data_IF_706519985606
#
_entry.id   IF_706519985606
#
_cell.length_a   1.000
_cell.length_b   1.000
_cell.length_c   1.000
_cell.angle_alpha   90.00
_cell.angle_beta   90.00
_cell.angle_gamma   90.00
#
_symmetry.space_group_name_H-M   'P 1'
#
loop_
_entity.id
_entity.type
_entity.pdbx_description
1 polymer ?
#
# COMPACT_ATOMS: atom_id res chain seq x y z
N UNK A 1 27.71 16.61 -14.94
CA UNK A 1 28.27 16.81 -13.32
C UNK A 1 27.36 15.64 -12.98
N UNK A 2 28.39 14.93 -11.95
CA UNK A 2 27.80 13.41 -11.03
C UNK A 2 28.22 14.25 -9.68
N UNK A 3 27.60 13.97 -8.89
CA UNK A 3 27.94 14.40 -7.13
C UNK A 3 28.28 12.82 -6.34
N UNK A 4 29.23 12.76 -5.82
CA UNK A 4 29.57 11.48 -4.96
C UNK A 4 28.33 11.61 -3.73
N UNK A 5 27.67 10.47 -3.41
CA UNK A 5 26.77 10.22 -2.21
C UNK A 5 27.28 10.93 -1.00
N UNK A 6 27.12 12.06 -0.38
CA UNK A 6 27.26 12.44 0.81
C UNK A 6 26.14 13.34 1.13
N UNK A 7 25.00 12.67 1.30
CA UNK A 7 23.86 13.86 2.19
C UNK A 7 23.92 14.82 2.59
N UNK A 8 25.28 14.78 3.13
CA UNK A 8 25.32 15.88 4.18
C UNK A 8 25.91 16.95 3.26
N UNK A 9 27.15 16.79 2.29
CA UNK A 9 27.69 18.02 1.64
C UNK A 9 27.85 18.35 0.21
N UNK A 10 27.08 17.37 -0.38
CA UNK A 10 26.40 18.24 -2.15
C UNK A 10 25.57 19.91 -1.93
N UNK A 11 26.53 20.12 -2.14
CA UNK A 11 26.04 21.75 -2.79
C UNK A 11 25.37 21.82 -3.96
N UNK A 12 24.14 22.43 -3.92
CA UNK A 12 23.78 22.48 -5.28
C UNK A 12 24.53 23.67 -5.82
N UNK A 13 24.65 23.99 -5.25
CA UNK A 13 26.12 25.20 -5.62
C UNK A 13 26.95 25.25 -6.75
N UNK A 14 27.42 24.19 -6.71
CA UNK A 14 28.57 23.11 -7.42
C UNK A 14 28.21 22.64 -8.81
N UNK A 15 26.66 22.49 -8.92
CA UNK A 15 25.95 22.12 -10.25
C UNK A 15 26.02 23.23 -11.38
N UNK A 16 26.57 23.63 -11.62
CA UNK A 16 26.30 24.79 -13.05
C UNK A 16 27.03 24.46 -14.36
N UNK A 17 25.93 24.38 -15.12
CA UNK A 17 26.11 24.08 -16.74
C UNK A 17 27.43 25.32 -17.07
N UNK A 18 28.16 24.46 -17.79
CA UNK A 18 29.41 25.81 -18.52
C UNK A 18 28.61 25.98 -19.79
N UNK A 19 29.35 27.21 -20.21
CA UNK A 19 29.36 28.17 -21.77
C UNK A 19 29.43 26.76 -22.23
N UNK A 20 28.36 26.52 -23.67
CA UNK A 20 29.22 25.61 -24.67
C UNK A 20 29.22 24.63 -24.20
N UNK A 21 28.31 23.64 -23.03
CA UNK A 21 27.67 22.52 -22.72
C UNK A 21 26.48 22.55 -24.08
N UNK A 22 26.89 20.88 -24.85
CA UNK A 22 25.30 20.70 -25.77
C UNK A 22 24.06 20.12 -24.91
N UNK A 23 23.59 19.40 -24.56
CA UNK A 23 22.90 19.12 -23.59
C UNK A 23 23.37 18.82 -21.91
N UNK A 24 22.99 19.80 -21.08
CA UNK A 24 23.37 19.39 -19.81
C UNK A 24 22.82 18.77 -18.98
N UNK A 25 23.26 17.56 -18.20
CA UNK A 25 22.18 16.72 -17.65
C UNK A 25 22.79 16.75 -15.96
N UNK A 26 22.10 16.93 -14.86
CA UNK A 26 22.63 16.91 -13.86
C UNK A 26 22.09 15.28 -12.94
N UNK A 27 22.66 14.44 -12.15
CA UNK A 27 22.74 13.73 -11.25
C UNK A 27 23.06 14.09 -10.22
N UNK A 28 21.91 13.44 -9.25
CA UNK A 28 22.16 13.48 -7.90
C UNK A 28 21.69 12.25 -6.64
N UNK A 29 21.45 12.16 -5.72
CA UNK A 29 20.52 11.42 -4.60
C UNK A 29 20.54 12.77 -3.55
N UNK A 30 18.83 12.57 -3.39
CA UNK A 30 18.08 13.11 -2.46
C UNK A 30 17.01 13.80 -2.77
N UNK A 31 15.96 14.05 -1.86
CA UNK A 31 14.90 14.76 -2.50
C UNK A 31 14.72 16.45 -2.72
N UNK A 32 14.54 16.89 -3.49
CA UNK A 32 14.64 17.93 -3.99
C UNK A 32 13.50 18.68 -4.53
N UNK A 33 13.19 19.97 -3.83
CA UNK A 33 12.01 20.72 -4.69
C UNK A 33 12.45 21.30 -6.01
N UNK A 34 11.76 20.94 -7.16
CA UNK A 34 12.21 21.13 -8.30
C UNK A 34 12.21 22.68 -8.37
N UNK A 35 12.04 23.54 -8.07
CA UNK A 35 12.08 25.18 -7.62
C UNK A 35 13.71 25.16 -7.25
N UNK A 36 14.59 24.71 -6.20
CA UNK A 36 15.44 25.04 -5.72
C UNK A 36 16.74 24.41 -6.90
N UNK A 37 16.36 23.56 -7.95
CA UNK A 37 17.03 22.88 -9.24
C UNK A 37 17.09 24.02 -10.36
N UNK A 38 16.18 24.87 -10.00
CA UNK A 38 15.64 25.62 -11.18
C UNK A 38 17.47 26.96 -11.17
N UNK A 39 17.77 27.57 -12.23
CA UNK A 39 18.84 28.21 -12.51
C UNK A 39 20.17 27.82 -12.82
N UNK A 40 20.47 26.68 -12.35
CA UNK A 40 21.51 25.63 -12.75
C UNK A 40 21.98 25.57 -13.75
N UNK A 41 21.28 26.18 -15.21
CA UNK A 41 21.59 26.02 -16.39
C UNK A 41 21.16 24.08 -16.65
N UNK A 42 21.10 23.44 -15.97
CA UNK A 42 20.65 22.26 -15.96
C UNK A 42 19.20 21.77 -16.87
N UNK A 43 19.26 21.15 -17.98
CA UNK A 43 17.68 20.89 -18.24
C UNK A 43 17.08 19.86 -18.65
N UNK A 44 18.04 18.53 -18.00
CA UNK A 44 17.61 17.10 -17.40
C UNK A 44 18.27 16.96 -16.04
N UNK A 45 17.34 16.78 -14.81
CA UNK A 45 18.18 16.09 -13.57
C UNK A 45 17.29 14.52 -13.00
N UNK A 46 18.65 14.07 -13.51
CA UNK A 46 18.38 12.30 -12.88
C UNK A 46 18.45 11.99 -11.51
N UNK A 47 17.32 12.38 -10.40
CA UNK A 47 17.39 11.91 -9.03
C UNK A 47 17.12 10.57 -8.47
N UNK A 48 17.88 9.76 -7.90
CA UNK A 48 17.41 9.25 -6.96
C UNK A 48 16.87 9.49 -5.22
N UNK A 49 16.53 8.69 -5.14
CA UNK A 49 16.54 8.80 -3.11
C UNK A 49 14.69 9.38 -3.04
N UNK A 50 13.87 8.95 -4.05
CA UNK A 50 12.60 8.77 -4.04
C UNK A 50 12.37 7.44 -4.36
N UNK A 51 11.40 6.59 -3.70
CA UNK A 51 10.99 5.31 -3.63
C UNK A 51 9.66 5.25 -5.14
N UNK A 52 8.92 6.28 -5.09
CA UNK A 52 7.74 6.20 -6.41
C UNK A 52 8.55 6.91 -7.30
N UNK A 53 8.34 6.54 -8.54
CA UNK A 53 8.07 7.69 -9.69
C UNK A 53 7.57 8.68 -9.59
N UNK A 54 8.62 9.87 -10.12
CA UNK A 54 8.36 11.21 -10.34
C UNK A 54 8.63 11.94 -11.27
N UNK A 55 7.88 12.48 -11.81
CA UNK A 55 8.73 13.46 -13.18
C UNK A 55 8.12 14.94 -12.87
N UNK A 56 8.75 16.03 -12.68
CA UNK A 56 8.26 17.20 -12.99
C UNK A 56 8.64 17.81 -14.32
N UNK A 57 7.85 18.64 -14.83
CA UNK A 57 8.00 19.73 -16.25
C UNK A 57 7.86 20.63 -15.57
N UNK A 58 9.40 21.73 -16.34
CA UNK A 58 9.06 22.94 -15.90
C UNK A 58 9.62 23.62 -17.09
N UNK A 59 9.21 25.39 -17.51
CA UNK A 59 10.20 25.64 -18.80
C UNK A 59 11.40 25.40 -18.56
N UNK A 60 12.05 24.75 -20.01
CA UNK A 60 13.47 24.84 -20.24
C UNK A 60 14.12 23.42 -19.17
N UNK A 61 12.86 23.02 -17.80
CA UNK A 61 13.80 21.78 -17.03
C UNK A 61 12.89 20.50 -17.01
N UNK A 62 13.14 19.40 -17.22
CA UNK A 62 12.70 18.02 -16.31
C UNK A 62 13.60 17.51 -15.08
N UNK A 63 12.65 17.24 -14.43
CA UNK A 63 13.66 16.93 -12.73
C UNK A 63 12.64 15.35 -13.03
N UNK A 64 13.27 14.25 -12.75
CA UNK A 64 12.91 13.23 -13.08
C UNK A 64 13.51 12.49 -11.87
N UNK A 65 12.44 11.31 -11.29
CA UNK A 65 13.07 10.65 -9.87
C UNK A 65 12.38 8.96 -10.43
N UNK A 66 13.28 8.13 -10.89
CA UNK A 66 12.42 7.02 -11.71
C UNK A 66 11.85 5.50 -10.51
N UNK A 67 12.24 6.17 -9.58
CA UNK A 67 11.82 5.40 -8.34
C UNK A 67 12.99 4.47 -7.94
N UNK A 68 12.17 2.99 -7.79
CA UNK A 68 12.78 1.46 -7.86
C UNK A 68 12.39 0.92 -8.95
N UNK A 69 13.77 0.25 -9.36
CA UNK A 69 12.95 -0.98 -10.77
C UNK A 69 12.46 -2.17 -10.30
N UNK A 70 12.55 -2.24 -9.08
CA UNK A 70 11.49 -3.57 -8.44
C UNK A 70 10.90 -3.07 -6.87
N UNK A 71 9.56 -3.23 -6.67
CA UNK A 71 8.70 -2.90 -5.62
C UNK A 71 9.26 -4.50 -4.59
N UNK A 72 9.74 -3.64 -3.85
CA UNK A 72 10.45 -4.90 -2.26
C UNK A 72 9.49 -5.19 -1.54
N UNK A 73 8.09 -4.47 -1.31
CA UNK A 73 6.84 -4.53 -0.19
C UNK A 73 6.16 -4.35 -0.94
N UNK A 74 4.40 -4.74 0.10
CA UNK A 74 3.28 -4.60 -0.44
C UNK A 74 2.88 -2.60 -0.62
N UNK A 75 3.66 -2.11 0.38
CA UNK A 75 3.18 -0.47 -0.27
C UNK A 75 4.06 0.41 -1.50
N UNK A 76 5.11 -0.86 -2.45
CA UNK A 76 5.65 -0.70 -3.50
C UNK A 76 4.62 -1.26 -4.35
N UNK A 77 3.83 -0.47 -4.70
CA UNK A 77 2.63 -0.97 -5.62
C UNK A 77 2.50 -0.03 -6.90
N UNK A 78 1.94 -1.06 -8.00
CA UNK A 78 1.85 -0.27 -9.32
C UNK A 78 3.62 -0.95 -10.42
N UNK A 79 3.95 -0.44 -11.52
CA UNK A 79 4.79 -0.26 -12.19
C UNK A 79 6.31 0.02 -12.00
N UNK A 80 7.22 -0.64 -11.60
CA UNK A 80 8.49 -0.29 -11.11
C UNK A 80 9.43 -0.20 -12.60
N UNK A 81 10.59 0.38 -13.01
CA UNK A 81 11.14 0.50 -13.39
C UNK A 81 12.66 1.86 -13.91
N UNK A 82 12.68 1.91 -15.31
CA UNK A 82 13.61 3.69 -15.44
C UNK A 82 12.64 4.30 -15.88
N UNK A 83 13.20 5.21 -16.23
CA UNK A 83 12.57 6.54 -17.68
C UNK A 83 14.16 6.72 -18.23
N UNK A 84 13.66 6.60 -19.73
CA UNK A 84 14.05 6.50 -20.99
C UNK A 84 13.57 8.05 -21.54
N UNK A 85 15.35 8.56 -22.16
CA UNK A 85 15.15 9.95 -22.33
C UNK A 85 15.89 10.55 -23.22
N UNK A 86 14.74 10.71 -24.27
CA UNK A 86 15.44 10.94 -25.34
C UNK A 86 15.80 12.44 -25.69
N UNK A 87 17.04 13.01 -26.44
CA UNK A 87 16.77 14.57 -26.54
C UNK A 87 17.10 14.61 -28.08
N UNK A 88 16.06 15.36 -29.11
CA UNK A 88 16.15 15.43 -29.94
C UNK A 88 17.48 16.78 -30.61
N UNK A 89 17.73 16.68 -31.70
CA UNK A 89 18.56 17.47 -32.48
C UNK A 89 18.23 19.28 -32.08
N UNK A 90 16.85 19.83 -31.72
CA UNK A 90 16.62 20.75 -31.15
C UNK A 90 16.71 21.15 -29.63
N UNK A 91 17.01 19.75 -28.72
CA UNK A 91 17.67 20.04 -27.63
C UNK A 91 15.77 19.64 -27.05
N UNK A 92 15.06 19.61 -27.54
CA UNK A 92 13.58 18.82 -27.20
C UNK A 92 13.89 17.47 -26.02
N UNK A 93 13.48 17.52 -24.88
CA UNK A 93 13.22 16.23 -24.09
C UNK A 93 12.04 15.57 -24.26
N UNK A 94 12.24 14.13 -24.15
CA UNK A 94 11.02 13.49 -24.37
C UNK A 94 11.68 11.84 -23.29
N UNK A 95 10.58 11.66 -22.18
CA UNK A 95 10.58 10.91 -21.50
C UNK A 95 9.66 9.63 -21.69
N UNK A 96 10.60 8.36 -21.49
CA UNK A 96 9.40 7.70 -21.54
C UNK A 96 9.79 6.56 -20.20
N UNK A 97 8.60 6.18 -19.56
CA UNK A 97 8.81 5.05 -18.60
C UNK A 97 9.20 3.48 -18.98
N UNK A 98 10.10 3.32 -18.87
CA UNK A 98 9.81 1.51 -19.24
C UNK A 98 9.63 0.58 -17.86
N UNK A 99 9.14 0.04 -17.90
CA UNK A 99 8.44 -1.14 -16.40
C UNK A 99 9.46 -2.31 -17.01
N UNK A 100 10.07 -2.55 -16.02
CA UNK A 100 10.96 -3.40 -15.41
C UNK A 100 11.03 -4.34 -14.47
N UNK A 101 9.89 -4.20 -13.83
CA UNK A 101 9.71 -5.38 -12.26
C UNK A 101 9.15 -6.58 -13.12
N UNK A 102 9.92 -7.86 -12.67
CA UNK A 102 9.45 -8.93 -13.21
C UNK A 102 8.18 -9.28 -11.76
N UNK A 103 8.45 -8.73 -10.53
CA UNK A 103 7.29 -9.23 -9.94
C UNK A 103 6.63 -7.89 -9.42
N UNK A 104 5.67 -7.66 -9.21
CA UNK A 104 4.11 -6.75 -8.93
C UNK A 104 3.68 -6.67 -8.04
N UNK A 105 3.47 -5.62 -7.22
CA UNK A 105 2.77 -5.89 -5.89
C UNK A 105 1.32 -5.19 -6.13
N UNK A 106 0.34 -5.60 -5.70
CA UNK A 106 -1.21 -5.31 -6.19
C UNK A 106 -2.00 -5.34 -4.67
N UNK A 107 -2.57 -4.23 -4.29
CA UNK A 107 -3.83 -4.06 -3.82
C UNK A 107 -5.10 -4.35 -4.27
N UNK A 108 -5.86 -5.55 -4.25
CA UNK A 108 -7.05 -6.16 -4.80
C UNK A 108 -8.08 -5.42 -4.10
N UNK A 109 -9.61 -4.68 -4.16
CA UNK A 109 -10.23 -4.89 -3.05
C UNK A 109 -11.60 -5.44 -3.79
N UNK A 110 -12.33 -5.87 -3.44
CA UNK A 110 -13.16 -6.47 -4.03
C UNK A 110 -14.64 -6.46 -3.08
N UNK A 111 -16.16 -5.83 -3.31
CA UNK A 111 -17.09 -5.13 -3.00
C UNK A 111 -17.87 -6.67 -2.56
N UNK A 112 -18.37 -7.06 -1.78
CA UNK A 112 -19.37 -8.03 -2.30
C UNK A 112 -20.55 -8.20 -0.90
N UNK A 113 -21.87 -8.41 -1.96
CA UNK A 113 -23.46 -8.22 -1.16
C UNK A 113 -23.00 -9.02 0.04
N UNK A 114 -24.50 -8.53 1.07
CA UNK A 114 -24.82 -9.75 1.84
C UNK A 114 -24.81 -11.23 2.03
N UNK A 115 -25.57 -11.44 0.85
CA UNK A 115 -25.70 -13.28 0.36
C UNK A 115 -24.70 -13.67 -0.68
N UNK A 116 -23.45 -13.48 -0.99
CA UNK A 116 -22.39 -13.99 -1.29
C UNK A 116 -21.94 -14.88 -0.41
N UNK A 117 -22.15 -16.30 -0.80
CA UNK A 117 -21.95 -17.81 -0.53
C UNK A 117 -20.38 -17.53 -0.82
N UNK A 118 -19.26 -18.76 0.26
CA UNK A 118 -17.72 -18.73 0.23
C UNK A 118 -17.63 -19.33 -0.94
N UNK A 119 -18.62 -20.34 -2.36
CA UNK A 119 -18.21 -20.53 -3.56
C UNK A 119 -18.49 -19.34 -4.40
N UNK A 120 -18.90 -18.35 -4.38
CA UNK A 120 -19.69 -17.55 -5.20
C UNK A 120 -18.26 -16.37 -4.88
N UNK A 121 -17.45 -16.29 -3.68
CA UNK A 121 -16.78 -15.62 -3.32
C UNK A 121 -15.61 -16.06 -4.03
N UNK A 122 -15.16 -17.48 -3.89
CA UNK A 122 -14.25 -17.85 -4.64
C UNK A 122 -14.23 -17.90 -6.64
N UNK A 123 -15.35 -17.90 -6.88
CA UNK A 123 -15.36 -17.28 -8.60
C UNK A 123 -14.84 -15.76 -8.56
N UNK A 124 -15.61 -14.95 -8.05
CA UNK A 124 -15.40 -13.75 -7.96
C UNK A 124 -13.64 -13.06 -7.64
N UNK A 125 -13.35 -14.18 -6.44
CA UNK A 125 -11.79 -14.05 -6.31
C UNK A 125 -11.19 -14.76 -8.04
N UNK A 126 -11.57 -15.82 -8.15
CA UNK A 126 -11.18 -16.04 -9.92
C UNK A 126 -11.50 -15.70 -10.79
N UNK A 127 -11.76 -14.83 -11.11
CA UNK A 127 -12.37 -14.13 -12.56
C UNK A 127 -11.50 -12.66 -12.33
N UNK A 128 -10.90 -11.96 -11.24
CA UNK A 128 -10.31 -10.99 -10.29
C UNK A 128 -9.01 -11.33 -10.79
N UNK A 129 -8.39 -12.78 -10.94
CA UNK A 129 -6.96 -13.38 -10.60
C UNK A 129 -7.00 -13.45 -11.77
N UNK A 130 -7.56 -14.45 -12.75
CA UNK A 130 -7.68 -14.63 -14.30
C UNK A 130 -7.52 -12.96 -14.85
N UNK A 131 -8.65 -12.34 -14.19
CA UNK A 131 -8.64 -10.66 -15.08
C UNK A 131 -6.58 -10.08 -14.97
N UNK A 132 -6.20 -9.83 -13.72
CA UNK A 132 -5.07 -9.43 -13.57
C UNK A 132 -3.81 -10.18 -14.05
N UNK A 133 -3.72 -11.44 -13.99
CA UNK A 133 -3.06 -12.51 -14.93
C UNK A 133 -2.84 -12.26 -16.47
N UNK A 134 -3.81 -12.02 -16.97
CA UNK A 134 -4.21 -11.51 -18.10
C UNK A 134 -3.94 -10.86 -18.85
N UNK A 135 -4.06 -9.50 -17.76
CA UNK A 135 -3.34 -8.18 -18.22
C UNK A 135 -1.74 -8.11 -17.76
N UNK A 136 -1.39 -8.49 -17.84
CA UNK A 136 0.61 -8.22 -16.89
C UNK A 136 1.01 -9.57 -16.66
N UNK A 137 1.00 -10.57 -17.98
CA UNK A 137 1.27 -12.07 -18.39
C UNK A 137 3.03 -12.06 -18.34
N UNK A 138 3.62 -10.93 -18.31
CA UNK A 138 4.85 -11.47 -18.25
C UNK A 138 5.61 -11.02 -16.38
N UNK A 139 4.63 -10.51 -15.70
CA UNK A 139 4.46 -10.36 -14.03
C UNK A 139 4.73 -11.35 -13.23
N UNK A 140 5.46 -11.98 -12.09
CA UNK A 140 5.03 -12.27 -11.04
C UNK A 140 4.11 -11.88 -9.76
N UNK A 141 2.54 -12.03 -10.16
CA UNK A 141 2.20 -10.59 -9.28
C UNK A 141 1.54 -11.27 -7.54
N UNK A 142 2.07 -10.57 -7.00
CA UNK A 142 2.00 -10.49 -5.00
C UNK A 142 0.93 -9.98 -4.65
N UNK A 143 -0.10 -10.53 -4.14
CA UNK A 143 -1.40 -9.68 -3.80
C UNK A 143 -2.04 -10.05 -2.61
N UNK A 144 -2.16 -8.70 -2.16
CA UNK A 144 -3.23 -8.44 -0.72
C UNK A 144 -4.50 -8.20 -1.23
N UNK A 145 -5.28 -9.03 -0.65
CA UNK A 145 -6.72 -9.09 -1.09
C UNK A 145 -7.50 -8.51 0.44
N UNK A 146 -8.47 -7.44 -0.05
CA UNK A 146 -9.11 -6.55 0.39
C UNK A 146 -10.29 -6.58 0.16
N UNK A 147 -11.73 -7.69 0.79
CA UNK A 147 -12.86 -7.95 0.93
C UNK A 147 -13.51 -6.91 1.66
N UNK A 148 -14.76 -5.96 1.00
CA UNK A 148 -15.45 -5.05 1.45
C UNK A 148 -16.83 -5.95 1.58
N UNK A 149 -17.46 -6.30 2.39
CA UNK A 149 -18.60 -7.06 2.96
C UNK A 149 -19.69 -5.49 2.96
N UNK A 150 -21.09 -5.65 2.18
CA UNK A 150 -22.09 -4.87 2.32
C UNK A 150 -22.75 -5.48 2.67
N UNK A 151 -23.29 -5.28 4.41
CA UNK A 151 -24.64 -5.31 5.19
C UNK A 151 -24.29 -6.70 6.19
N UNK A 152 -25.14 -6.85 6.16
CA UNK A 152 -24.59 -8.52 7.29
C UNK A 152 -23.96 -9.74 7.20
N UNK A 153 -23.12 -9.25 8.07
CA UNK A 153 -21.65 -10.23 8.04
C UNK A 153 -22.05 -11.62 7.56
N UNK A 154 -21.84 -12.15 6.55
CA UNK A 154 -22.27 -14.19 6.68
C UNK A 154 -21.75 -14.97 7.76
N UNK A 155 -21.96 -15.96 8.17
CA UNK A 155 -21.36 -16.70 9.30
C UNK A 155 -20.11 -17.63 9.07
N UNK A 156 -20.15 -17.74 7.80
CA UNK A 156 -18.57 -18.32 6.63
C UNK A 156 -17.28 -17.24 6.56
N UNK A 157 -17.83 -15.41 6.76
CA UNK A 157 -16.54 -15.06 6.40
C UNK A 157 -16.04 -14.79 8.21
N UNK A 158 -16.57 -14.81 9.35
CA UNK A 158 -16.80 -15.06 10.63
C UNK A 158 -15.52 -15.66 11.28
N UNK A 159 -15.41 -16.50 10.29
CA UNK A 159 -14.28 -17.84 10.89
C UNK A 159 -12.78 -17.32 10.51
N UNK A 160 -11.98 -17.32 10.92
CA UNK A 160 -10.27 -17.65 10.88
C UNK A 160 -9.62 -18.89 9.69
N UNK A 161 -10.83 -19.80 10.03
CA UNK A 161 -10.34 -21.13 9.49
C UNK A 161 -10.73 -20.77 8.12
N UNK A 162 -11.76 -20.57 7.63
CA UNK A 162 -12.32 -20.08 6.22
C UNK A 162 -11.33 -19.34 5.35
N UNK A 163 -10.82 -18.08 5.72
CA UNK A 163 -9.79 -16.98 5.59
C UNK A 163 -8.32 -17.69 5.25
N UNK A 164 -8.35 -18.69 6.02
CA UNK A 164 -6.78 -19.27 5.90
C UNK A 164 -7.37 -20.38 4.53
N UNK A 165 -8.08 -21.14 4.80
CA UNK A 165 -8.63 -22.08 3.38
C UNK A 165 -8.78 -21.32 2.18
N UNK A 166 -9.33 -20.28 2.33
CA UNK A 166 -9.81 -19.62 1.02
C UNK A 166 -8.25 -18.75 0.36
N UNK A 167 -7.61 -18.67 1.33
CA UNK A 167 -5.82 -17.97 1.23
C UNK A 167 -5.42 -19.16 0.67
N UNK A 168 -5.21 -20.08 1.37
CA UNK A 168 -4.55 -21.90 0.34
C UNK A 168 -4.81 -21.83 -0.92
N UNK A 169 -6.32 -21.91 -0.87
CA UNK A 169 -6.71 -21.98 -2.07
C UNK A 169 -6.64 -21.20 -3.42
N UNK A 170 -6.40 -20.11 -2.99
CA UNK A 170 -5.89 -18.67 -3.93
C UNK A 170 -4.70 -19.24 -4.49
N UNK A 171 -3.57 -19.57 -3.26
CA UNK A 171 -2.04 -19.95 -3.79
C UNK A 171 -2.36 -21.28 -4.61
N UNK A 172 -2.93 -22.16 -4.48
CA UNK A 172 -2.67 -23.39 -5.04
C UNK A 172 -3.76 -22.91 -6.63
N UNK A 173 -4.76 -22.83 -6.41
CA UNK A 173 -5.19 -22.32 -8.09
C UNK A 173 -4.69 -21.40 -8.65
N UNK A 174 -3.80 -20.47 -8.21
CA UNK A 174 -3.12 -19.38 -9.07
C UNK A 174 -1.69 -19.43 -8.95
N UNK A 175 -0.90 -19.77 -7.99
CA UNK A 175 -0.01 -19.83 -7.57
C UNK A 175 1.08 -20.06 -8.55
N UNK A 176 0.93 -21.00 -9.77
CA UNK A 176 1.92 -21.25 -10.59
C UNK A 176 2.42 -20.34 -11.50
N UNK A 177 3.71 -20.22 -11.72
CA UNK A 177 5.08 -19.37 -12.56
C UNK A 177 4.59 -19.57 -14.14
N UNK A 178 4.27 -18.35 -14.29
CA UNK A 178 4.25 -16.78 -13.77
C UNK A 178 2.89 -16.61 -13.37
N UNK A 179 2.36 -16.11 -12.36
CA UNK A 179 1.11 -16.45 -11.76
C UNK A 179 0.98 -15.49 -10.60
N UNK A 180 0.28 -15.33 -10.13
CA UNK A 180 -0.63 -14.69 -8.96
C UNK A 180 -0.50 -15.45 -7.61
N UNK A 181 0.29 -15.07 -6.57
CA UNK A 181 0.83 -15.26 -5.29
C UNK A 181 -0.09 -13.93 -4.35
N UNK A 182 -0.89 -14.86 -3.57
CA UNK A 182 -2.22 -14.41 -2.90
C UNK A 182 -1.29 -13.94 -1.24
N UNK A 183 -0.70 -12.91 -1.21
CA UNK A 183 -0.12 -12.70 0.14
C UNK A 183 -0.64 -12.85 1.26
N UNK A 184 -1.88 -12.00 1.52
CA UNK A 184 -2.60 -11.70 2.58
C UNK A 184 -4.27 -11.90 2.07
N UNK A 185 -5.13 -12.17 2.40
CA UNK A 185 -6.28 -11.57 2.28
C UNK A 185 -7.26 -11.32 3.56
N UNK A 186 -7.63 -9.98 3.67
CA UNK A 186 -8.74 -9.78 4.71
C UNK A 186 -10.11 -9.51 4.60
N UNK A 187 -10.93 -9.04 5.40
CA UNK A 187 -12.14 -8.77 5.45
C UNK A 187 -12.25 -7.60 6.52
N UNK A 188 -12.88 -6.26 5.54
CA UNK A 188 -13.19 -4.79 6.29
C UNK A 188 -14.17 -5.63 7.23
N UNK A 189 -14.64 -5.21 8.10
CA UNK A 189 -15.69 -4.60 9.45
C UNK A 189 -16.86 -4.52 8.39
N UNK A 190 -18.05 -4.91 9.26
CA UNK A 190 -19.48 -4.63 8.50
C UNK A 190 -19.46 -3.30 9.20
N UNK A 191 -19.91 -2.42 7.81
CA UNK A 191 -20.12 -1.04 8.41
C UNK A 191 -21.51 -1.15 9.22
N UNK A 192 -22.29 -2.04 9.00
CA UNK A 192 -23.77 -1.67 9.47
C UNK A 192 -24.02 -3.39 10.14
N UNK A 193 -23.65 -3.42 11.72
CA UNK A 193 -23.89 -4.05 12.65
C UNK A 193 -26.05 -4.63 12.76
N UNK A 194 -25.89 -5.72 12.63
CA UNK A 194 -27.25 -6.02 12.84
C UNK A 194 -27.80 -5.10 13.73
N UNK A 195 -29.07 -4.72 13.83
CA UNK A 195 -30.06 -3.46 14.65
C UNK A 195 -30.25 -4.53 15.80
N UNK A 196 -29.55 -4.35 16.93
CA UNK A 196 -30.42 -5.09 18.54
C UNK A 196 -28.32 -5.41 18.73
N UNK A 197 -27.81 -5.69 17.85
CA UNK A 197 -26.72 -6.86 18.50
C UNK A 197 -26.09 -5.55 19.44
N UNK A 198 -25.93 -4.42 19.66
CA UNK A 198 -25.37 -2.73 20.71
C UNK A 198 -26.43 -3.25 21.94
N UNK A 199 -27.36 -3.32 21.52
CA UNK A 199 -28.73 -3.06 22.33
C UNK A 199 -28.93 -4.30 23.41
N UNK A 200 -28.11 -5.51 22.98
CA UNK A 200 -28.50 -6.53 23.41
C UNK A 200 -27.97 -6.79 25.07
N UNK A 201 -28.30 -7.24 26.28
CA UNK A 201 -28.07 -7.58 27.72
C UNK A 201 -26.70 -8.61 27.60
N UNK A 202 -25.93 -8.76 26.62
CA UNK A 202 -24.79 -9.60 25.98
C UNK A 202 -23.43 -9.52 26.39
N UNK A 203 -22.40 -9.92 26.63
CA UNK A 203 -20.82 -9.93 26.40
C UNK A 203 -21.07 -9.03 25.28
N UNK A 204 -21.05 -9.41 23.84
CA UNK A 204 -21.29 -9.42 22.56
C UNK A 204 -21.83 -7.75 22.87
N UNK A 205 -22.88 -7.40 23.14
CA UNK A 205 -23.66 -6.02 23.34
C UNK A 205 -22.80 -5.25 24.23
N UNK A 206 -21.77 -5.71 25.16
CA UNK A 206 -21.28 -4.77 25.74
C UNK A 206 -19.86 -4.33 24.49
N UNK A 207 -19.40 -5.29 24.44
CA UNK A 207 -17.88 -5.61 23.79
C UNK A 207 -18.51 -4.30 22.27
N UNK A 208 -19.38 -4.51 21.46
CA UNK A 208 -19.41 -3.67 20.67
C UNK A 208 -20.14 -1.91 20.80
N UNK A 209 -20.41 -1.73 22.31
CA UNK A 209 -20.75 -0.51 22.79
C UNK A 209 -19.29 -0.21 22.98
N UNK A 210 -18.09 -0.72 23.55
CA UNK A 210 -17.08 -0.42 24.04
C UNK A 210 -16.23 0.09 22.23
N UNK A 211 -16.39 -0.92 21.60
CA UNK A 211 -15.73 -0.70 19.75
C UNK A 211 -16.36 0.78 19.49
N UNK A 212 -17.83 0.78 19.82
CA UNK A 212 -18.35 2.65 19.00
C UNK A 212 -18.22 3.63 19.88
N UNK A 213 -17.42 3.14 21.46
CA UNK A 213 -16.91 4.71 22.16
C UNK A 213 -15.91 4.89 21.76
N UNK A 214 -14.85 3.67 21.23
CA UNK A 214 -13.56 4.35 21.02
C UNK A 214 -13.25 5.01 19.55
N UNK A 215 -14.31 4.68 18.57
CA UNK A 215 -14.57 5.28 17.39
C UNK A 215 -15.08 6.65 17.54
N UNK A 216 -15.79 6.84 18.28
CA UNK A 216 -16.42 8.01 18.70
C UNK A 216 -15.41 9.16 19.55
N UNK A 217 -15.13 8.83 20.35
CA UNK A 217 -13.71 9.14 21.29
C UNK A 217 -12.33 8.94 20.65
N UNK A 218 -11.69 9.25 19.52
CA UNK A 218 -10.66 8.99 18.75
C UNK A 218 -9.43 9.74 19.89
N UNK A 219 -9.42 10.26 20.66
CA UNK A 219 -8.68 10.41 22.11
C UNK A 219 -8.59 9.55 23.03
N UNK A 220 -8.81 8.57 22.82
CA UNK A 220 -9.46 7.26 24.06
C UNK A 220 -7.71 6.61 23.75
N UNK A 221 -7.13 6.41 24.78
CA UNK A 221 -5.77 5.80 23.95
C UNK A 221 -5.85 4.07 24.37
N UNK A 222 -5.41 3.69 23.54
CA UNK A 222 -5.46 2.01 23.95
C UNK A 222 -4.88 1.66 24.41
N UNK A 223 -4.75 1.28 25.75
CA UNK A 223 -4.05 0.92 27.17
C UNK A 223 -3.18 -0.51 26.73
N UNK A 224 -2.16 0.02 25.70
CA UNK A 224 -0.99 -0.99 25.14
C UNK A 224 -0.04 -1.88 26.13
N UNK A 225 0.57 -0.72 26.86
CA UNK A 225 1.25 -0.76 27.80
C UNK A 225 1.75 -2.29 28.73
N UNK A 226 0.07 -2.45 29.58
CA UNK A 226 0.01 -3.90 29.79
C UNK A 226 0.57 -5.03 29.17
N UNK A 227 0.66 -4.97 28.13
CA UNK A 227 1.16 -6.34 26.69
C UNK A 227 2.27 -6.10 26.50
N UNK A 228 3.32 -4.61 26.74
CA UNK A 228 4.07 -4.18 26.58
C UNK A 228 5.41 -5.42 27.18
N UNK A 229 4.70 -5.73 28.51
CA UNK A 229 5.52 -6.68 29.31
C UNK A 229 7.25 -6.13 30.32
N UNK A 230 6.71 -4.24 30.27
CA UNK A 230 7.89 -3.58 30.99
C UNK A 230 8.69 -2.98 29.93
N UNK A 231 8.56 -2.93 28.87
CA UNK A 231 9.27 -2.68 27.15
C UNK A 231 8.65 -1.56 26.47
N UNK A 232 7.94 -0.39 27.76
CA UNK A 232 7.46 0.82 27.50
C UNK A 232 8.57 1.88 26.95
N UNK A 233 10.32 1.56 27.46
CA UNK A 233 11.17 2.50 27.01
C UNK A 233 11.72 2.22 25.67
N UNK A 234 11.46 1.07 24.60
CA UNK A 234 11.89 0.40 23.33
C UNK A 234 11.21 1.12 22.53
N UNK A 235 12.50 2.09 21.55
CA UNK A 235 11.46 2.94 20.87
C UNK A 235 10.33 2.31 19.61
N UNK A 236 10.67 1.00 19.19
CA UNK A 236 9.76 0.17 18.65
C UNK A 236 8.18 0.39 19.36
N UNK A 237 8.12 -0.40 20.47
CA UNK A 237 7.19 -0.30 21.13
C UNK A 237 6.04 1.23 21.59
N UNK A 238 7.47 2.26 21.18
CA UNK A 238 6.80 3.77 22.13
C UNK A 238 5.87 4.32 20.10
N UNK A 239 6.51 3.50 19.46
CA UNK A 239 6.29 3.53 17.77
C UNK A 239 4.76 3.07 17.29
N UNK A 240 4.45 1.35 18.13
CA UNK A 240 3.35 1.16 18.13
C UNK A 240 1.89 1.50 18.63
N UNK A 241 2.39 2.95 19.86
CA UNK A 241 1.85 3.25 20.99
C UNK A 241 0.96 4.57 19.63
N UNK A 242 2.28 5.29 18.82
CA UNK A 242 1.53 6.35 18.31
C UNK A 242 1.07 5.79 17.12
N UNK A 243 -0.40 5.21 17.26
CA UNK A 243 -1.15 5.34 16.00
C UNK A 243 -1.70 6.76 15.33
N UNK A 244 -1.29 6.41 14.10
CA UNK A 244 -2.32 7.67 13.20
C UNK A 244 -4.25 7.47 13.12
N UNK A 245 -4.52 8.03 12.20
CA UNK A 245 -6.20 7.81 12.54
C UNK A 245 -6.61 6.65 11.83
N UNK A 246 -5.53 6.74 10.86
CA UNK A 246 -5.45 4.81 9.72
C UNK A 246 -5.54 3.86 10.74
N UNK A 247 -4.98 3.98 10.68
CA UNK A 247 -3.98 2.61 11.91
C UNK A 247 -5.04 2.81 13.21
N UNK A 248 -5.61 3.53 13.72
CA UNK A 248 -6.37 3.03 14.73
C UNK A 248 -7.85 2.44 14.43
N UNK A 249 -8.03 3.15 13.00
CA UNK A 249 -9.56 2.50 12.76
C UNK A 249 -9.50 1.33 11.95
N UNK A 250 -8.04 0.52 11.67
CA UNK A 250 -7.85 -0.77 11.17
C UNK A 250 -7.58 -1.61 12.38
N UNK A 251 -7.18 -1.03 13.42
CA UNK A 251 -7.46 -2.22 14.08
C UNK A 251 -8.63 -1.89 15.47
N UNK A 252 -9.55 -1.19 15.05
CA UNK A 252 -10.78 -0.55 15.47
C UNK A 252 -11.51 -1.70 14.78
N UNK A 253 -11.44 -1.87 13.33
CA UNK A 253 -12.04 -3.18 12.38
C UNK A 253 -11.89 -4.64 12.68
N UNK A 254 -10.04 -4.76 13.02
CA UNK A 254 -10.16 -6.07 13.48
C UNK A 254 -10.30 -6.62 14.82
N UNK A 255 -10.26 -5.44 15.49
CA UNK A 255 -10.84 -6.01 16.74
C UNK A 255 -12.47 -5.82 16.95
N UNK A 256 -13.39 -5.46 16.39
CA UNK A 256 -14.22 -5.76 15.77
C UNK A 256 -15.00 -7.30 15.25
N UNK A 257 -13.87 -7.48 13.96
CA UNK A 257 -14.31 -8.75 13.16
C UNK A 257 -14.55 -9.49 14.77
N UNK A 258 -12.90 -9.51 15.70
CA UNK A 258 -12.37 -10.32 16.53
C UNK A 258 -13.39 -11.15 17.52
N UNK A 259 -14.27 -9.93 18.11
CA UNK A 259 -14.99 -9.85 18.65
C UNK A 259 -15.84 -10.40 18.33
N UNK A 260 -16.71 -10.33 17.18
CA UNK A 260 -17.65 -10.76 16.36
C UNK A 260 -17.83 -12.49 16.84
N UNK A 261 -16.36 -12.92 15.87
CA UNK A 261 -16.16 -14.22 15.54
C UNK A 261 -16.06 -15.08 16.85
N UNK A 262 -15.54 -14.01 18.21
CA UNK A 262 -15.14 -15.18 19.26
C UNK A 262 -16.29 -15.08 20.55
N UNK A 263 -17.10 -13.85 20.17
CA UNK A 263 -18.28 -13.96 21.34
C UNK A 263 -19.74 -13.55 20.83
N UNK A 264 -19.51 -13.96 19.21
CA UNK A 264 -21.24 -14.08 18.84
C UNK A 264 -21.30 -15.50 18.55
N UNK A 265 -20.71 -16.27 18.99
CA UNK A 265 -20.55 -17.83 18.88
C UNK A 265 -21.85 -18.40 19.03
N UNK A 266 -22.72 -19.02 18.33
CA UNK A 266 -23.96 -19.79 17.82
C UNK A 266 -25.42 -19.09 18.21
N UNK A 267 -25.47 -18.35 17.97
CA UNK A 267 -26.99 -17.93 17.71
C UNK A 267 -27.47 -18.15 16.41
N UNK A 268 -27.96 -19.68 15.99
CA UNK A 268 -28.67 -20.68 15.50
C UNK A 268 -30.03 -19.48 15.76
#
# INVERSE_FOLDING_TARGET
YGAAHDPHRTSLKDFQAGPNVGFPIGFTHGSYESQRLAGHGIRYWALGGKLPRDLVTQPGQIVAYPGTHQGRESTAQGPHGAILVSVESDGQVRTQSVDCDSVRWLNLSLSVAESVHMDALKDLLADRALQMTSKLPDQHLLVDWHIATTGDYSADFRLEENHSKLLKWLRHEFGSSPGLWSVSLSFSAPQNLPKGWQNEDTILGDYLREVARYRQESKLPFHLGHYAGGHDEIEGVTRLTRMDAAAREAVLDAALLGGIERLGGNQT
#
